data_IF_855838174967
#
_entry.id   IF_855838174967
#
_cell.length_a   1.000
_cell.length_b   1.000
_cell.length_c   1.000
_cell.angle_alpha   90.00
_cell.angle_beta   90.00
_cell.angle_gamma   90.00
#
_symmetry.space_group_name_H-M   'P 1'
#
loop_
_entity.id
_entity.type
_entity.pdbx_description
1 polymer ?
#
# COMPACT_ATOMS: atom_id res chain seq x y z
N UNK A 1 -19.98 -0.37 -2.91
CA UNK A 1 -18.66 0.59 -2.79
C UNK A 1 -18.28 0.29 -1.68
N UNK A 2 -19.09 0.82 -0.11
CA UNK A 2 -18.27 1.57 0.83
C UNK A 2 -18.67 -0.46 1.21
N UNK A 3 -19.61 -1.32 1.33
CA UNK A 3 -19.80 -2.45 1.44
C UNK A 3 -18.88 -3.13 0.81
N UNK A 4 -18.47 -3.03 -0.01
CA UNK A 4 -17.26 -4.09 -1.27
C UNK A 4 -15.73 -3.43 -0.65
N UNK A 5 -15.77 -2.70 -0.36
CA UNK A 5 -14.81 -2.26 0.63
C UNK A 5 -14.42 -3.03 2.07
N UNK A 6 -15.73 -2.70 2.62
CA UNK A 6 -15.40 -3.17 3.91
C UNK A 6 -15.67 -4.90 4.36
N UNK A 7 -16.03 -5.75 2.91
CA UNK A 7 -16.66 -6.92 2.86
C UNK A 7 -15.00 -7.82 2.30
N UNK A 8 -14.10 -6.90 1.49
CA UNK A 8 -13.28 -7.39 0.85
C UNK A 8 -11.98 -6.92 1.72
N UNK A 9 -11.60 -6.15 2.10
CA UNK A 9 -10.71 -5.62 3.80
C UNK A 9 -10.90 -6.73 4.84
N UNK A 10 -12.38 -7.11 4.93
CA UNK A 10 -12.62 -8.15 5.97
C UNK A 10 -11.93 -10.15 5.62
N UNK A 11 -12.24 -10.04 4.22
CA UNK A 11 -11.40 -11.21 3.53
C UNK A 11 -10.32 -11.13 3.35
N UNK A 12 -9.55 -10.36 2.99
CA UNK A 12 -8.33 -9.45 3.21
C UNK A 12 -7.52 -9.97 4.22
N UNK A 13 -7.88 -9.25 5.51
CA UNK A 13 -7.33 -9.42 7.01
C UNK A 13 -7.18 -10.71 7.75
N UNK A 14 -8.50 -11.72 7.13
CA UNK A 14 -8.44 -12.83 7.79
C UNK A 14 -7.31 -13.36 6.95
N UNK A 15 -7.42 -13.53 5.94
CA UNK A 15 -6.17 -14.14 5.14
C UNK A 15 -4.67 -14.14 5.68
N UNK A 16 -4.76 -12.40 5.42
CA UNK A 16 -3.31 -12.08 6.32
C UNK A 16 -3.03 -12.53 7.81
N UNK A 17 -4.33 -12.98 8.30
CA UNK A 17 -3.82 -13.30 9.64
C UNK A 17 -3.49 -15.00 9.58
N UNK A 18 -3.97 -15.56 8.49
CA UNK A 18 -3.60 -16.85 7.98
C UNK A 18 -2.15 -17.01 7.92
N UNK A 19 -1.90 -16.01 7.23
CA UNK A 19 -0.20 -16.03 6.65
C UNK A 19 0.70 -15.49 7.67
N UNK A 20 0.26 -15.20 8.22
CA UNK A 20 1.25 -14.78 9.45
C UNK A 20 1.39 -15.75 10.31
N UNK A 21 0.30 -16.54 10.70
CA UNK A 21 0.64 -17.95 11.49
C UNK A 21 1.40 -18.61 10.56
N UNK A 22 1.05 -18.71 9.20
CA UNK A 22 1.33 -19.81 8.61
C UNK A 22 3.12 -19.84 8.34
N UNK A 23 3.60 -18.77 8.16
CA UNK A 23 4.79 -18.34 7.69
C UNK A 23 5.88 -17.97 9.11
N UNK A 24 7.55 -17.85 8.65
CA UNK A 24 8.09 -17.45 9.13
C UNK A 24 8.70 -16.17 9.28
N UNK A 25 9.93 -15.77 9.72
CA UNK A 25 10.90 -14.99 8.94
C UNK A 25 10.33 -13.48 8.32
N UNK A 26 10.46 -13.42 7.35
CA UNK A 26 10.31 -11.97 6.73
C UNK A 26 9.05 -11.82 6.04
N UNK A 27 8.08 -13.20 5.93
CA UNK A 27 7.06 -13.38 4.84
C UNK A 27 6.37 -13.42 6.37
N UNK A 28 6.53 -13.97 7.13
CA UNK A 28 5.83 -13.58 8.43
C UNK A 28 5.66 -12.17 9.03
N UNK A 29 6.46 -11.31 8.61
CA UNK A 29 7.03 -10.15 9.68
C UNK A 29 5.90 -9.20 8.29
N UNK A 30 6.03 -9.68 6.62
CA UNK A 30 5.20 -8.99 5.76
C UNK A 30 3.52 -9.36 6.08
N UNK A 31 3.74 -10.30 6.68
CA UNK A 31 2.10 -10.75 6.69
C UNK A 31 1.28 -9.82 8.03
N UNK A 32 2.09 -9.88 9.05
CA UNK A 32 1.55 -8.88 10.38
C UNK A 32 1.91 -7.64 9.47
N UNK A 33 2.77 -6.73 8.50
CA UNK A 33 2.56 -5.26 8.72
C UNK A 33 1.61 -5.82 7.29
N UNK A 34 0.68 -6.50 6.35
CA UNK A 34 -0.25 -6.27 5.74
C UNK A 34 -1.86 -6.27 6.93
N UNK A 35 -1.37 -7.32 7.82
CA UNK A 35 -2.60 -6.86 8.79
C UNK A 35 -2.90 -5.88 9.64
N UNK A 36 -1.87 -4.90 10.23
CA UNK A 36 -1.91 -3.61 10.13
C UNK A 36 -2.78 -2.98 9.54
N UNK A 37 -1.57 -3.10 8.14
CA UNK A 37 -2.49 -2.08 6.86
C UNK A 37 -3.76 -2.34 7.02
N UNK A 38 -4.47 -3.45 6.77
CA UNK A 38 -5.95 -3.88 6.37
C UNK A 38 -6.59 -3.51 7.62
N UNK A 39 -5.94 -3.81 8.89
CA UNK A 39 -6.65 -2.93 10.34
C UNK A 39 -7.15 -1.76 10.35
N UNK A 40 -6.05 -0.73 10.35
CA UNK A 40 -6.23 0.53 9.95
C UNK A 40 -7.42 0.85 8.88
N UNK A 41 -7.68 0.16 7.76
CA UNK A 41 -8.82 0.52 6.94
C UNK A 41 -9.72 -0.55 7.43
N UNK A 42 -9.83 -1.07 8.02
CA UNK A 42 -11.17 -1.81 8.37
C UNK A 42 -11.60 -1.01 9.31
N UNK A 43 -10.79 -0.53 10.68
CA UNK A 43 -11.24 0.79 11.54
C UNK A 43 -11.88 2.00 11.13
N UNK A 44 -10.98 2.34 9.90
CA UNK A 44 -11.52 3.62 9.46
C UNK A 44 -12.94 3.57 8.41
N UNK A 45 -13.46 2.42 8.42
CA UNK A 45 -14.53 1.84 7.27
C UNK A 45 -15.78 1.53 8.20
N UNK A 46 -15.74 0.84 9.38
CA UNK A 46 -15.94 0.56 10.30
C UNK A 46 -15.60 0.66 11.80
N UNK A 47 -15.91 1.72 12.23
CA UNK A 47 -15.14 2.19 13.68
C UNK A 47 -15.18 0.83 14.68
N UNK A 48 -16.11 0.24 14.63
CA UNK A 48 -16.51 -0.46 15.96
C UNK A 48 -15.96 -1.77 15.71
N UNK A 49 -15.24 -1.97 14.57
CA UNK A 49 -14.46 -3.28 13.77
C UNK A 49 -13.31 -3.48 15.44
N UNK A 50 -12.72 -4.95 15.64
CA UNK A 50 -12.08 -5.00 16.15
C UNK A 50 -10.42 -5.05 15.61
N UNK A 51 -9.42 -4.72 16.22
CA UNK A 51 -8.09 -4.62 15.94
C UNK A 51 -7.89 -6.07 16.34
N UNK A 52 -6.71 -6.70 15.59
CA UNK A 52 -5.91 -8.23 16.17
C UNK A 52 -5.26 -7.95 17.17
N UNK A 53 -4.97 -8.02 18.77
CA UNK A 53 -3.62 -7.65 19.63
C UNK A 53 -2.64 -7.47 18.87
N UNK A 54 -2.19 -8.35 17.95
CA UNK A 54 -0.54 -8.76 17.43
C UNK A 54 -0.32 -7.12 16.65
N UNK A 55 -1.72 -6.26 16.49
CA UNK A 55 -1.12 -4.72 15.67
C UNK A 55 -1.85 -3.86 16.18
N UNK A 56 -2.23 -3.93 17.61
CA UNK A 56 -3.18 -3.14 18.42
C UNK A 56 -2.50 -1.56 18.47
N UNK A 57 -0.98 -1.68 18.56
CA UNK A 57 -0.33 -0.50 18.80
C UNK A 57 0.18 0.58 17.85
N UNK A 58 0.31 -0.26 16.60
CA UNK A 58 0.72 0.41 15.22
C UNK A 58 -0.62 0.64 14.52
N UNK A 59 -2.01 0.19 14.66
CA UNK A 59 -2.67 0.28 14.37
C UNK A 59 -3.61 1.74 15.16
N UNK A 60 -3.28 1.76 16.13
CA UNK A 60 -3.59 2.86 16.72
C UNK A 60 -3.06 4.38 17.02
N UNK A 61 -1.80 4.36 16.84
CA UNK A 61 -0.47 5.31 16.30
C UNK A 61 -1.28 5.75 14.93
N UNK A 62 -1.41 4.86 14.23
CA UNK A 62 -2.20 5.81 12.82
C UNK A 62 -3.02 6.26 12.91
N UNK A 63 -4.49 5.28 13.34
CA UNK A 63 -5.19 6.52 13.25
C UNK A 63 -5.46 7.11 14.43
N UNK A 64 -4.70 7.78 15.25
CA UNK A 64 -4.37 8.87 16.11
C UNK A 64 -3.80 10.08 15.13
N UNK A 65 -2.94 9.71 14.09
CA UNK A 65 -2.25 10.31 13.17
C UNK A 65 -3.42 11.02 12.27
N UNK A 66 -4.06 9.53 11.15
CA UNK A 66 -4.98 10.11 10.65
C UNK A 66 -6.30 10.94 11.29
N UNK A 67 -6.76 10.96 12.08
CA UNK A 67 -7.73 11.78 12.92
C UNK A 67 -7.38 13.34 13.69
N UNK A 68 -5.94 13.53 13.55
CA UNK A 68 -4.99 14.42 13.86
C UNK A 68 -5.00 15.35 12.83
N UNK A 69 -5.19 15.00 11.78
CA UNK A 69 -4.52 15.32 10.29
C UNK A 69 -3.50 17.10 10.81
N UNK A 70 -2.66 15.94 11.21
CA UNK A 70 -1.21 16.97 11.87
C UNK A 70 -0.06 17.07 10.79
N UNK A 71 -0.29 17.41 9.15
CA UNK A 71 0.73 17.11 8.51
C UNK A 71 1.56 16.11 8.04
N UNK A 72 2.79 16.19 7.53
CA UNK A 72 3.62 15.08 7.59
C UNK A 72 4.44 14.55 8.98
N UNK A 73 4.19 13.42 9.21
CA UNK A 73 4.93 12.65 10.43
C UNK A 73 5.37 10.97 9.81
N UNK A 74 6.10 10.25 10.07
CA UNK A 74 6.37 8.82 10.58
C UNK A 74 5.49 8.09 10.63
N UNK A 75 5.02 7.23 9.31
CA UNK A 75 3.90 6.17 9.46
C UNK A 75 4.41 4.96 10.65
N UNK A 76 3.56 4.84 11.59
CA UNK A 76 4.17 3.75 12.65
C UNK A 76 4.51 2.12 11.83
N UNK A 77 3.61 2.11 10.57
CA UNK A 77 3.64 0.48 9.58
C UNK A 77 4.79 0.73 8.80
N UNK A 78 4.73 1.52 7.72
CA UNK A 78 5.37 2.27 6.69
C UNK A 78 6.75 2.64 6.93
N UNK A 79 7.05 3.68 8.11
CA UNK A 79 8.36 4.18 8.91
C UNK A 79 9.31 5.60 7.94
N UNK A 80 8.38 5.81 6.91
CA UNK A 80 8.44 7.11 6.04
C UNK A 80 7.33 7.98 6.32
N UNK A 81 7.92 9.35 5.76
CA UNK A 81 6.95 10.32 6.33
C UNK A 81 5.39 10.34 5.31
N UNK A 82 4.42 10.80 6.06
CA UNK A 82 3.13 10.73 5.39
C UNK A 82 2.52 11.83 5.37
N UNK A 83 1.65 12.37 4.52
CA UNK A 83 0.93 13.82 4.99
C UNK A 83 -0.56 13.12 5.07
N UNK A 84 -0.60 12.96 6.65
CA UNK A 84 -2.07 13.29 7.04
C UNK A 84 -2.93 14.19 7.00
N UNK A 85 -2.79 15.03 6.90
CA UNK A 85 -3.51 16.23 6.54
C UNK A 85 -4.05 16.11 5.30
N UNK A 86 -3.63 14.71 4.16
CA UNK A 86 -4.66 15.03 3.40
C UNK A 86 -5.61 13.48 3.72
N UNK A 87 -6.01 13.29 4.56
CA UNK A 87 -6.91 12.25 5.11
C UNK A 87 -8.18 13.35 5.91
N UNK A 88 -7.79 14.85 5.78
CA UNK A 88 -9.07 15.77 5.67
C UNK A 88 -10.41 15.69 4.53
N UNK A 89 -12.05 14.79 4.71
CA UNK A 89 -12.29 14.72 4.30
C UNK A 89 -13.05 16.02 3.46
N UNK A 90 -12.94 16.29 2.18
CA UNK A 90 -13.74 17.32 1.34
C UNK A 90 -14.99 17.09 0.45
N UNK A 91 -15.21 18.19 0.05
CA UNK A 91 -16.13 18.28 -0.85
C UNK A 91 -17.85 17.69 -0.92
N UNK A 92 -17.99 16.85 -1.78
CA UNK A 92 -19.18 15.97 -1.63
C UNK A 92 -19.15 15.02 -0.23
N UNK A 93 -17.98 14.53 0.38
CA UNK A 93 -17.41 13.45 1.54
C UNK A 93 -18.18 13.86 2.60
N UNK A 94 -18.07 15.07 2.81
CA UNK A 94 -18.52 15.58 4.24
C UNK A 94 -19.97 15.42 4.51
N UNK A 95 -21.11 15.34 3.78
CA UNK A 95 -22.18 15.09 4.03
C UNK A 95 -22.76 14.26 4.49
N UNK A 96 -22.19 13.09 5.12
CA UNK A 96 -22.27 12.24 6.27
C UNK A 96 -20.92 11.73 6.84
N UNK A 97 -21.18 10.89 7.94
CA UNK A 97 -20.11 9.91 8.38
C UNK A 97 -19.33 9.10 7.72
N UNK A 98 -20.61 8.42 7.06
CA UNK A 98 -20.24 7.70 6.34
C UNK A 98 -19.29 7.78 5.15
N UNK A 99 -19.80 8.66 4.44
CA UNK A 99 -18.84 9.27 3.19
C UNK A 99 -17.70 9.32 3.68
N UNK A 100 -17.07 10.48 4.96
CA UNK A 100 -15.94 10.62 5.41
C UNK A 100 -15.04 9.93 5.51
N UNK A 101 -15.71 8.73 5.89
CA UNK A 101 -15.78 7.00 6.42
C UNK A 101 -14.57 6.56 5.18
N UNK A 102 -15.56 6.93 4.08
CA UNK A 102 -15.42 6.44 3.09
C UNK A 102 -14.06 6.86 2.37
N UNK A 103 -13.60 7.97 2.49
CA UNK A 103 -12.97 8.98 2.27
C UNK A 103 -11.79 8.75 2.78
N UNK A 104 -11.64 8.67 3.80
CA UNK A 104 -10.37 8.27 4.62
C UNK A 104 -9.93 6.81 4.42
N UNK A 105 -10.43 5.84 3.82
CA UNK A 105 -10.50 4.63 3.52
C UNK A 105 -9.60 4.47 2.46
N UNK A 106 -10.32 5.14 1.30
CA UNK A 106 -10.01 5.24 0.10
C UNK A 106 -8.22 5.82 -0.01
N UNK A 107 -8.26 7.73 0.76
CA UNK A 107 -6.90 8.16 0.95
C UNK A 107 -6.12 6.90 1.54
N UNK A 108 -6.05 6.26 2.61
CA UNK A 108 -5.45 5.01 2.46
C UNK A 108 -4.65 4.13 1.60
N UNK A 109 -5.56 3.76 1.00
CA UNK A 109 -5.53 2.69 0.10
C UNK A 109 -5.19 3.36 -0.93
N UNK A 110 -5.64 4.75 -1.52
CA UNK A 110 -4.23 5.26 -2.58
C UNK A 110 -2.88 5.40 -2.06
N UNK A 111 -2.65 6.08 -0.80
CA UNK A 111 -1.48 6.47 -0.32
C UNK A 111 -0.52 6.33 0.10
N UNK A 112 -0.65 5.13 0.92
CA UNK A 112 0.45 3.96 1.29
C UNK A 112 0.84 3.50 0.37
N UNK A 113 2.13 3.55 -0.06
CA UNK A 113 3.50 2.93 -1.17
C UNK A 113 3.71 1.95 -0.37
N UNK A 114 3.86 0.62 -0.66
CA UNK A 114 5.25 -0.57 -0.65
C UNK A 114 6.25 -0.15 -1.35
N UNK A 115 7.19 0.48 -0.84
CA UNK A 115 8.23 1.25 -1.36
C UNK A 115 8.99 -0.11 -1.74
N UNK A 116 9.72 0.19 -3.49
CA UNK A 116 10.47 -0.86 -3.68
C UNK A 116 11.91 -0.47 -3.30
N UNK A 117 12.30 0.50 -3.68
CA UNK A 117 13.89 0.97 -3.53
C UNK A 117 14.35 1.07 -1.67
N UNK A 118 15.33 0.47 -1.15
CA UNK A 118 15.85 0.93 -0.72
C UNK A 118 17.46 0.88 0.28
N UNK A 119 17.88 1.85 1.09
CA UNK A 119 19.26 2.01 1.18
C UNK A 119 19.69 2.10 2.28
N UNK A 120 21.32 2.39 2.42
CA UNK A 120 22.03 2.18 4.14
C UNK A 120 21.22 3.80 4.47
N UNK A 121 21.99 4.46 3.56
CA UNK A 121 21.22 6.15 4.09
C UNK A 121 19.92 6.23 3.31
N UNK A 122 18.85 6.03 4.48
CA UNK A 122 17.43 6.51 4.24
C UNK A 122 16.79 7.65 4.89
N UNK A 123 15.61 7.86 4.27
CA UNK A 123 15.23 9.09 4.72
C UNK A 123 15.13 10.09 3.79
N UNK A 124 13.99 11.44 4.14
CA UNK A 124 13.43 12.41 3.31
C UNK A 124 15.11 12.56 2.56
N UNK A 125 16.10 12.86 3.11
CA UNK A 125 17.29 13.45 2.23
C UNK A 125 18.18 12.22 1.76
N UNK A 126 17.71 11.23 1.96
CA UNK A 126 18.32 9.96 1.91
C UNK A 126 18.47 9.46 0.44
N UNK A 127 19.22 8.27 0.11
CA UNK A 127 19.30 7.54 -1.37
C UNK A 127 18.06 6.89 -1.79
N UNK A 128 17.24 6.28 -0.73
CA UNK A 128 15.95 5.90 -0.43
C UNK A 128 14.98 6.25 0.67
N UNK A 129 13.73 6.12 0.67
CA UNK A 129 12.95 6.92 1.98
C UNK A 129 13.03 5.79 2.97
N UNK A 130 13.36 4.60 2.70
CA UNK A 130 13.40 3.70 3.90
C UNK A 130 14.79 2.23 3.68
N UNK A 131 14.81 1.77 4.89
CA UNK A 131 16.23 0.91 4.56
C UNK A 131 16.22 -0.01 3.35
N UNK A 132 17.27 -0.96 3.47
CA UNK A 132 16.82 -2.03 2.50
C UNK A 132 16.15 -3.04 2.89
N UNK A 133 16.07 -3.25 4.65
CA UNK A 133 15.42 -4.39 5.12
C UNK A 133 13.89 -4.08 4.84
N UNK A 134 13.42 -2.81 5.17
CA UNK A 134 11.92 -2.37 5.19
C UNK A 134 11.59 -2.43 3.84
N UNK A 135 12.37 -2.23 2.85
CA UNK A 135 12.25 -2.58 1.29
C UNK A 135 12.03 -3.56 0.78
N UNK A 136 12.45 -4.40 1.15
CA UNK A 136 12.33 -6.14 1.07
C UNK A 136 11.37 -6.51 1.35
N UNK A 137 10.66 -6.19 2.77
CA UNK A 137 9.16 -6.71 3.73
C UNK A 137 8.13 -5.89 2.90
N UNK A 138 8.71 -4.85 2.28
CA UNK A 138 7.17 -3.91 1.53
C UNK A 138 7.36 -4.16 0.60
N UNK A 139 8.01 -5.15 -0.23
CA UNK A 139 7.97 -5.71 -1.42
C UNK A 139 7.02 -6.88 -1.18
N UNK A 140 7.93 -7.65 -0.39
CA UNK A 140 7.09 -9.23 -0.30
C UNK A 140 5.88 -8.87 0.29
N UNK A 141 5.04 -8.10 1.00
CA UNK A 141 3.77 -7.55 1.60
C UNK A 141 3.07 -7.32 0.34
N UNK A 142 3.67 -6.67 -0.36
CA UNK A 142 2.96 -5.63 -1.90
C UNK A 142 2.09 -7.23 -2.41
N UNK A 143 3.63 -8.22 -3.00
CA UNK A 143 3.07 -9.60 -3.41
C UNK A 143 2.18 -10.52 -2.73
N UNK A 144 2.27 -10.68 -1.22
CA UNK A 144 1.19 -11.06 -0.66
C UNK A 144 -0.08 -10.62 -0.73
N UNK A 145 0.24 -9.17 -0.62
CA UNK A 145 -2.02 -8.30 -0.88
C UNK A 145 -2.42 -8.79 -1.94
N UNK A 146 -1.21 -8.71 -3.25
CA UNK A 146 -1.63 -9.26 -4.35
C UNK A 146 -2.15 -10.36 -4.84
N UNK A 147 -1.45 -11.44 -4.11
CA UNK A 147 -2.02 -12.95 -4.40
C UNK A 147 -3.29 -13.03 -3.46
N UNK A 148 -3.88 -12.23 -2.26
CA UNK A 148 -4.91 -12.32 -1.36
C UNK A 148 -6.00 -12.08 -2.01
N UNK A 149 -5.29 -10.81 -3.35
CA UNK A 149 -6.68 -10.32 -3.44
C UNK A 149 -7.33 -11.98 -4.92
N UNK A 150 -6.22 -12.77 -5.21
CA UNK A 150 -7.47 -13.57 -6.09
C UNK A 150 -7.73 -14.74 -5.97
N UNK A 151 -6.81 -15.13 -4.25
CA UNK A 151 -7.53 -16.20 -3.27
C UNK A 151 -8.63 -16.00 -2.85
N UNK A 152 -8.72 -14.93 -2.34
CA UNK A 152 -10.36 -14.92 -1.37
C UNK A 152 -11.60 -14.91 -1.81
N UNK A 153 -12.36 -15.20 -1.16
CA UNK A 153 -14.12 -15.03 -1.80
C UNK A 153 -14.51 -14.24 -0.97
N UNK A 154 -15.48 -13.75 -1.51
CA UNK A 154 -16.64 -12.29 -0.63
C UNK A 154 -18.10 -13.02 -0.83
N UNK A 155 -18.76 -14.30 -0.70
CA UNK A 155 -19.85 -14.67 -0.98
C UNK A 155 -19.40 -14.97 -2.24
N UNK A 156 -20.37 -14.54 -3.46
CA UNK A 156 -20.52 -15.22 -4.59
C UNK A 156 -19.46 -14.96 -5.47
N UNK A 157 -18.81 -13.81 -5.71
CA UNK A 157 -17.31 -12.94 -5.94
C UNK A 157 -16.38 -13.64 -5.38
N UNK A 158 -15.13 -13.82 -6.60
CA UNK A 158 -13.65 -13.34 -5.97
C UNK A 158 -13.39 -12.03 -5.35
N UNK A 159 -12.18 -11.75 -4.69
CA UNK A 159 -11.70 -10.50 -3.94
C UNK A 159 -11.13 -9.92 -5.28
N UNK A 160 -10.73 -10.36 -6.22
CA UNK A 160 -10.28 -10.01 -7.35
C UNK A 160 -11.65 -8.98 -7.91
N UNK A 161 -12.67 -9.87 -8.60
CA UNK A 161 -13.96 -9.05 -9.09
C UNK A 161 -14.40 -7.72 -8.07
N UNK A 162 -14.23 -7.96 -6.81
CA UNK A 162 -14.35 -6.49 -5.78
C UNK A 162 -13.64 -5.63 -6.41
N UNK A 163 -12.16 -6.02 -6.49
CA UNK A 163 -10.76 -5.31 -6.28
C UNK A 163 -11.23 -4.52 -7.96
N UNK A 164 -11.30 -5.45 -8.71
CA UNK A 164 -11.47 -4.73 -9.88
C UNK A 164 -12.47 -3.89 -10.15
N UNK A 165 -13.87 -4.23 -9.51
CA UNK A 165 -14.69 -3.03 -9.63
C UNK A 165 -14.69 -2.10 -8.65
N UNK A 166 -13.84 -1.68 -7.51
CA UNK A 166 -13.26 -1.19 -7.11
C UNK A 166 -12.52 -0.03 -7.81
N UNK A 167 -11.33 -0.50 -8.29
CA UNK A 167 -10.64 0.00 -9.06
C UNK A 167 -10.95 0.85 -10.52
N UNK A 168 -11.90 -0.03 -11.28
CA UNK A 168 -12.48 0.27 -12.58
C UNK A 168 -13.39 1.86 -11.97
N UNK A 169 -14.20 1.78 -10.96
CA UNK A 169 -14.80 3.00 -10.66
C UNK A 169 -14.32 4.39 -10.15
N UNK A 170 -13.06 3.90 -9.48
CA UNK A 170 -11.87 5.02 -8.93
C UNK A 170 -11.38 5.47 -10.55
N UNK A 171 -11.25 4.60 -11.37
CA UNK A 171 -10.54 5.16 -12.94
C UNK A 171 -11.43 5.64 -13.55
N UNK A 172 -12.67 5.33 -13.73
CA UNK A 172 -13.27 6.05 -14.18
C UNK A 172 -14.00 7.24 -14.11
N UNK A 173 -13.79 8.27 -12.60
CA UNK A 173 -13.64 9.22 -12.26
C UNK A 173 -12.22 10.08 -12.27
N UNK A 174 -11.06 9.52 -12.33
CA UNK A 174 -10.44 10.43 -11.78
C UNK A 174 -8.94 9.56 -12.45
N UNK A 175 -9.32 8.93 -13.73
CA UNK A 175 -8.05 7.98 -14.33
C UNK A 175 -7.52 6.84 -13.84
N UNK A 176 -6.53 6.58 -14.61
CA UNK A 176 -5.62 5.43 -14.29
C UNK A 176 -4.91 5.71 -12.70
N UNK A 177 -4.39 4.61 -12.18
CA UNK A 177 -3.35 4.77 -11.34
C UNK A 177 -1.86 5.28 -12.20
N UNK A 178 -1.44 5.82 -11.40
CA UNK A 178 0.59 6.82 -11.78
C UNK A 178 0.98 5.49 -11.25
N UNK A 179 1.01 4.93 -10.25
CA UNK A 179 1.72 3.61 -9.38
C UNK A 179 1.74 2.67 -10.37
N UNK A 180 2.71 2.02 -9.68
CA UNK A 180 2.28 -0.20 -9.86
C UNK A 180 1.33 -0.40 -8.83
N UNK A 181 0.61 -1.55 -9.34
CA UNK A 181 -0.90 -1.80 -8.45
C UNK A 181 -1.21 -3.14 -8.67
N UNK A 182 -1.68 -3.84 -7.40
CA UNK A 182 -1.58 -5.46 -7.98
C UNK A 182 -1.46 -5.79 -8.72
N UNK A 183 -1.96 -5.77 -10.27
CA UNK A 183 -2.30 -6.23 -11.42
C UNK A 183 -0.24 -6.29 -11.74
N UNK A 184 0.11 -5.43 -12.20
CA UNK A 184 1.66 -5.35 -11.79
C UNK A 184 2.99 -6.29 -11.38
N UNK A 185 2.33 -5.98 -10.08
CA UNK A 185 3.41 -7.55 -9.11
C UNK A 185 2.71 -8.07 -9.19
N UNK A 186 1.81 -8.50 -9.72
CA UNK A 186 1.17 -10.33 -9.95
C UNK A 186 1.76 -10.56 -11.40
N UNK A 187 1.62 -9.73 -12.09
CA UNK A 187 2.28 -9.93 -13.83
C UNK A 187 4.17 -10.33 -13.89
N UNK A 188 4.28 -9.16 -12.69
CA UNK A 188 5.91 -9.43 -12.69
C UNK A 188 6.20 -10.81 -12.12
N UNK A 189 5.18 -11.35 -10.80
CA UNK A 189 5.81 -12.48 -10.35
C UNK A 189 5.19 -13.71 -11.45
N UNK A 190 4.09 -13.63 -11.86
CA UNK A 190 3.82 -14.34 -12.96
C UNK A 190 4.84 -14.94 -13.80
N UNK A 191 5.87 -13.71 -14.35
CA UNK A 191 6.93 -13.75 -15.35
C UNK A 191 8.04 -14.51 -14.59
N UNK A 192 8.27 -13.82 -13.25
CA UNK A 192 9.72 -14.52 -13.35
C UNK A 192 9.38 -16.64 -12.61
N UNK A 193 8.15 -16.40 -11.51
CA UNK A 193 8.33 -18.00 -10.97
C UNK A 193 6.89 -18.17 -11.78
N UNK A 194 5.91 -18.17 -12.67
CA UNK A 194 4.76 -18.54 -13.26
C UNK A 194 3.27 -18.74 -12.28
N UNK A 195 2.88 -19.08 -13.07
CA UNK A 195 1.22 -19.14 -12.15
C UNK A 195 1.02 -19.33 -10.51
N UNK A 196 1.72 -19.99 -10.51
CA UNK A 196 1.57 -21.27 -9.30
C UNK A 196 2.23 -20.65 -8.36
N UNK A 197 3.57 -19.83 -8.07
CA UNK A 197 4.03 -19.45 -7.54
C UNK A 197 3.89 -19.53 -5.68
N UNK A 198 4.81 -20.01 -5.09
CA UNK A 198 4.18 -20.13 -3.63
C UNK A 198 5.47 -18.58 -2.84
N UNK A 199 4.78 -18.34 -2.00
CA UNK A 199 5.55 -16.96 -1.14
C UNK A 199 6.81 -17.23 -0.51
N UNK A 200 6.80 -18.50 -0.29
CA UNK A 200 8.17 -19.37 0.03
C UNK A 200 9.53 -18.90 -0.47
N UNK A 201 9.26 -18.83 -1.96
CA UNK A 201 10.34 -18.82 -2.92
C UNK A 201 11.13 -17.44 -2.67
N UNK A 202 10.32 -16.75 -2.21
CA UNK A 202 11.12 -15.13 -1.93
C UNK A 202 12.25 -15.01 -0.59
N UNK A 203 12.33 -15.97 0.02
CA UNK A 203 12.65 -15.89 1.13
C UNK A 203 14.40 -16.19 0.79
N UNK A 204 14.22 -16.70 -0.82
CA UNK A 204 16.15 -17.20 -1.33
C UNK A 204 15.97 -15.64 -2.10
N UNK A 205 17.48 -15.35 -1.84
CA UNK A 205 17.94 -14.03 -2.09
C UNK A 205 17.95 -13.48 -3.58
N UNK A 206 18.20 -14.95 -4.72
CA UNK A 206 18.63 -14.85 -5.85
C UNK A 206 16.83 -14.57 -6.92
N UNK A 207 16.11 -15.37 -6.44
CA UNK A 207 14.67 -15.36 -6.47
C UNK A 207 13.97 -13.57 -6.01
N UNK A 208 14.41 -13.29 -4.64
CA UNK A 208 14.10 -11.84 -4.41
C UNK A 208 14.70 -11.09 -5.42
N UNK A 209 15.87 -11.11 -5.83
CA UNK A 209 16.54 -9.89 -7.26
C UNK A 209 15.99 -10.13 -7.95
N UNK A 210 15.91 -11.33 -8.74
CA UNK A 210 15.00 -12.02 -10.05
C UNK A 210 13.85 -10.99 -9.89
N UNK A 211 12.68 -10.71 -9.06
CA UNK A 211 11.09 -10.35 -9.02
C UNK A 211 11.57 -8.91 -9.01
N UNK A 212 12.55 -8.44 -7.85
CA UNK A 212 12.85 -6.79 -7.58
C UNK A 212 13.39 -6.34 -9.50
N UNK A 213 14.55 -6.92 -10.17
CA UNK A 213 14.73 -6.52 -11.70
C UNK A 213 13.83 -6.60 -11.99
N UNK A 214 12.35 -7.62 -12.19
CA UNK A 214 11.42 -7.25 -13.15
C UNK A 214 10.65 -5.89 -12.81
N UNK A 215 10.83 -6.10 -11.40
CA UNK A 215 9.49 -4.73 -10.73
C UNK A 215 10.25 -3.49 -10.95
N UNK A 216 11.34 -3.45 -10.69
CA UNK A 216 12.60 -2.16 -11.23
C UNK A 216 12.21 -1.61 -12.81
N UNK A 217 11.98 -2.54 -14.14
CA UNK A 217 11.73 -2.06 -15.41
C UNK A 217 10.54 -1.89 -16.04
N UNK A 218 9.09 -2.22 -14.50
CA UNK A 218 8.05 -1.33 -14.96
C UNK A 218 8.10 0.34 -14.84
N UNK A 219 7.38 0.61 -15.02
CA UNK A 219 7.11 1.91 -15.08
C UNK A 219 7.28 2.91 -13.83
N UNK A 220 7.52 3.94 -13.72
CA UNK A 220 7.55 4.93 -12.37
C UNK A 220 6.77 5.42 -12.08
N UNK A 221 6.41 6.23 -10.79
CA UNK A 221 5.16 6.43 -10.64
C UNK A 221 5.13 8.03 -11.94
N UNK A 222 3.94 8.45 -12.32
CA UNK A 222 4.35 10.11 -12.85
C UNK A 222 3.89 10.89 -12.36
N UNK A 223 3.32 10.77 -10.60
CA UNK A 223 3.26 11.96 -9.84
C UNK A 223 3.72 11.77 -8.40
N UNK A 224 4.43 12.78 -8.03
CA UNK A 224 4.90 12.96 -6.80
C UNK A 224 3.87 13.20 -5.65
N UNK A 225 3.30 12.01 -4.61
CA UNK A 225 1.75 12.87 -3.95
C UNK A 225 2.43 12.92 -2.64
N UNK A 226 3.53 13.22 -2.05
CA UNK A 226 4.31 13.73 -0.69
C UNK A 226 5.04 12.85 -0.30
N UNK A 227 4.82 11.55 -0.59
CA UNK A 227 5.45 10.28 0.31
C UNK A 227 6.90 10.68 0.49
N UNK A 228 7.50 10.76 1.89
CA UNK A 228 8.34 10.79 2.47
C UNK A 228 8.70 12.35 2.46
N UNK A 229 8.11 13.23 2.27
CA UNK A 229 8.79 14.21 2.50
C UNK A 229 9.75 14.82 2.19
N UNK A 230 10.16 14.55 1.01
CA UNK A 230 10.71 15.05 -0.02
C UNK A 230 11.29 16.14 -0.72
N UNK A 231 12.42 16.84 -0.11
CA UNK A 231 12.65 18.13 -0.49
C UNK A 231 13.69 18.12 -1.67
N UNK A 232 13.02 19.06 -2.18
CA UNK A 232 13.79 19.21 -3.41
C UNK A 232 14.87 20.67 -3.94
N UNK A 233 16.26 20.37 -3.35
CA UNK A 233 16.64 21.90 -3.68
C UNK A 233 16.70 22.33 -4.83
N UNK A 234 16.51 23.79 -4.90
CA UNK A 234 16.65 24.25 -6.37
C UNK A 234 18.01 24.51 -6.98
N UNK A 235 18.51 24.35 -8.20
CA UNK A 235 17.39 24.50 -9.41
C UNK A 235 16.77 22.88 -9.41
N UNK A 236 15.30 23.16 -9.36
CA UNK A 236 14.54 21.79 -9.55
C UNK A 236 14.59 21.33 -11.11
N UNK A 237 15.27 20.86 -11.75
CA UNK A 237 15.21 20.13 -13.31
C UNK A 237 14.81 18.61 -13.37
N UNK A 238 14.31 18.32 -14.51
CA UNK A 238 13.63 17.01 -14.29
C UNK A 238 14.33 15.88 -14.09
N UNK A 239 15.74 15.99 -14.04
CA UNK A 239 16.91 14.67 -13.28
C UNK A 239 16.25 14.79 -11.99
N UNK A 240 16.27 15.59 -11.25
CA UNK A 240 15.47 15.92 -9.63
C UNK A 240 13.99 15.39 -9.46
N UNK A 241 13.42 15.67 -10.46
CA UNK A 241 11.94 15.02 -10.05
C UNK A 241 11.83 13.72 -10.75
N UNK A 242 12.86 13.21 -11.22
CA UNK A 242 12.80 11.77 -11.64
C UNK A 242 13.33 10.96 -10.18
N UNK A 243 14.46 11.65 -9.95
CA UNK A 243 15.07 11.28 -8.69
C UNK A 243 14.36 11.20 -7.24
N UNK A 244 13.30 12.06 -7.41
CA UNK A 244 11.87 11.76 -6.27
C UNK A 244 11.08 10.52 -6.82
N UNK A 245 10.90 10.51 -7.83
CA UNK A 245 9.93 9.86 -8.23
C UNK A 245 10.02 8.25 -8.64
N UNK A 246 11.63 7.98 -8.31
CA UNK A 246 12.35 6.69 -8.40
C UNK A 246 12.15 6.38 -6.68
N UNK A 247 12.70 7.20 -5.91
CA UNK A 247 12.62 7.00 -4.48
C UNK A 247 10.95 6.17 -3.89
N UNK A 248 9.68 6.73 -4.06
CA UNK A 248 8.49 6.59 -3.89
C UNK A 248 8.05 5.53 -4.95
N UNK A 249 8.83 4.97 -5.93
CA UNK A 249 8.26 3.40 -6.91
C UNK A 249 8.09 2.29 -5.87
N UNK A 250 6.87 1.95 -6.33
CA UNK A 250 6.51 0.51 -5.13
C UNK A 250 4.89 0.31 -5.70
N UNK A 251 4.24 -0.69 -5.23
CA UNK A 251 3.21 -0.50 -4.79
C UNK A 251 2.18 -0.05 -4.18
N UNK A 252 0.90 0.26 -4.88
CA UNK A 252 0.27 1.19 -4.01
C UNK A 252 -1.37 0.62 -4.48
N UNK A 253 -2.74 0.05 -2.94
CA UNK A 253 -3.31 -1.09 -3.49
C UNK A 253 -4.62 -0.26 -4.38
N UNK A 254 -4.45 1.25 -4.47
CA UNK A 254 -5.49 1.75 -4.95
C UNK A 254 -4.87 2.81 -6.05
N UNK A 255 -3.60 3.32 -6.32
CA UNK A 255 -2.82 4.02 -6.75
C UNK A 255 -3.13 5.40 -6.45
N UNK A 256 -2.38 6.01 -6.39
CA UNK A 256 -2.61 8.25 -6.88
C UNK A 256 -2.52 8.19 -8.29
N UNK A 257 -3.70 9.36 -8.39
CA UNK A 257 -3.66 9.90 -9.38
C UNK A 257 -3.64 11.27 -9.88
N UNK A 258 -2.82 11.73 -11.05
CA UNK A 258 -3.30 13.31 -11.11
C UNK A 258 -4.99 13.66 -11.56
N UNK A 259 -5.01 14.82 -10.59
CA UNK A 259 -6.52 15.40 -10.82
C UNK A 259 -6.11 16.76 -11.79
N UNK A 260 -6.16 16.64 -12.89
CA UNK A 260 -6.11 17.84 -13.76
C UNK A 260 -6.81 19.11 -12.90
#
# INVERSE_FOLDING_TARGET
FIRDINDLTTALLDDALSLHEQYTGELKEAAKRNVAFLAVAKKLIEPEAQVPELVAELVAGELAKIDAHAGFDNSDIFIYEEDYSQYVPRGHYTRSDRLKRYFRTLMWYGRMAFLLKGAEFWGPLGEALISVEDAKIQTIQAVLLAKSIDAVNVGQRSGRQIWDRMYAVTAFYVGLADDLTPYEYLGAVDKVFGSSFEPAVLEDEDNFFALKVELALLRSPKIYGGTGSVFVTPPITPESLNEVLDKTKGMRFMGQRFIP
#
